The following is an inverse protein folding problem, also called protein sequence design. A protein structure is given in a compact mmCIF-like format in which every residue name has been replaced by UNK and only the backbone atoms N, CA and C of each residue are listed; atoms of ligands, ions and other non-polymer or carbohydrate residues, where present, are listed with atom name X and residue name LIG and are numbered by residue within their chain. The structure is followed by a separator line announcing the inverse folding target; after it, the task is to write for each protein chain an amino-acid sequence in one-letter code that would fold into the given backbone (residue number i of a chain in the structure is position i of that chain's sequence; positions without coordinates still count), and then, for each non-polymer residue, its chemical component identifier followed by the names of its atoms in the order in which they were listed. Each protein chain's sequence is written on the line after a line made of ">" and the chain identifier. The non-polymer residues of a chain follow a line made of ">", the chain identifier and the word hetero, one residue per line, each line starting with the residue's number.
data_IF_823728542608
#
_entry.id   IF_823728542608
#
_cell.length_a   1.000
_cell.length_b   1.000
_cell.length_c   1.000
_cell.angle_alpha   90.00
_cell.angle_beta   90.00
_cell.angle_gamma   90.00
#
_symmetry.space_group_name_H-M   'P 1'
#
loop_
_entity.id
_entity.type
_entity.pdbx_description
1 polymer ?
#
# COMPACT_ATOMS: atom_id res chain seq x y z
N UNK A 1 -0.78 -13.16 6.26
CA UNK A 1 -0.79 -13.52 5.01
C UNK A 1 0.14 -12.15 4.50
N UNK A 2 -0.70 -10.93 4.73
CA UNK A 2 0.19 -9.60 4.64
C UNK A 2 1.36 -9.46 4.44
N UNK A 3 1.97 -9.86 6.23
CA UNK A 3 3.54 -9.24 5.93
C UNK A 3 4.26 -10.10 5.20
N UNK A 4 3.68 -11.67 5.12
CA UNK A 4 4.96 -12.75 4.05
C UNK A 4 4.33 -12.11 2.43
N UNK A 5 3.57 -11.54 1.96
CA UNK A 5 3.46 -11.26 0.79
C UNK A 5 2.85 -12.09 0.33
N UNK A 6 1.87 -13.64 0.62
CA UNK A 6 1.05 -14.23 0.58
C UNK A 6 -0.25 -13.58 -0.14
N UNK A 7 0.17 -12.85 -1.35
CA UNK A 7 -1.20 -12.65 -2.06
C UNK A 7 -1.98 -13.17 -2.43
N UNK A 8 -2.30 -14.52 -2.79
CA UNK A 8 -3.01 -15.54 -3.12
C UNK A 8 -4.05 -15.71 -1.83
N UNK A 9 -3.90 -15.60 -1.17
CA UNK A 9 -4.33 -15.98 0.86
C UNK A 9 -4.83 -14.89 0.95
N UNK A 10 -3.66 -13.40 0.83
CA UNK A 10 -4.88 -12.12 0.75
C UNK A 10 -6.26 -11.81 0.11
N UNK A 11 -6.39 -12.21 -0.99
CA UNK A 11 -7.29 -12.09 -2.22
C UNK A 11 -8.34 -12.58 -1.40
N UNK A 12 -8.21 -14.31 -0.80
CA UNK A 12 -9.31 -14.97 -0.84
C UNK A 12 -10.00 -14.48 0.73
N UNK A 13 -9.13 -14.15 1.38
CA UNK A 13 -9.59 -13.71 2.81
C UNK A 13 -10.41 -11.81 2.60
N UNK A 14 -10.09 -11.79 1.55
CA UNK A 14 -11.15 -9.76 1.03
C UNK A 14 -12.55 -10.77 0.86
N UNK A 15 -12.19 -11.79 0.05
CA UNK A 15 -13.47 -12.38 -1.36
C UNK A 15 -14.50 -13.05 -0.25
N UNK A 16 -13.79 -13.33 0.98
CA UNK A 16 -14.26 -14.05 1.98
C UNK A 16 -15.09 -12.74 3.24
N UNK A 17 -15.06 -11.22 2.69
CA UNK A 17 -16.06 -10.33 3.78
C UNK A 17 -15.38 -10.12 5.02
N UNK A 18 -14.12 -10.91 5.04
CA UNK A 18 -13.23 -10.13 6.29
C UNK A 18 -13.41 -8.34 6.40
N UNK A 19 -13.36 -7.97 7.44
CA UNK A 19 -12.68 -6.47 7.58
C UNK A 19 -11.23 -6.23 7.38
N UNK A 20 -11.63 -5.31 6.18
CA UNK A 20 -9.53 -4.99 5.28
C UNK A 20 -9.48 -3.91 6.48
N UNK A 21 -9.77 -3.54 7.46
CA UNK A 21 -9.52 -2.71 8.38
C UNK A 21 -9.14 -2.99 9.77
N UNK A 22 -9.15 -4.71 9.69
CA UNK A 22 -8.72 -4.64 11.20
C UNK A 22 -7.22 -4.54 11.68
N UNK A 23 -7.08 -4.32 13.05
CA UNK A 23 -5.96 -3.68 13.52
C UNK A 23 -5.68 -4.63 14.39
N UNK A 24 -4.15 -5.22 14.38
CA UNK A 24 -3.24 -5.96 15.77
C UNK A 24 -3.24 -5.33 16.69
N UNK A 25 -2.62 -5.80 17.17
CA UNK A 25 -2.71 -5.43 19.58
C UNK A 25 -1.60 -3.73 18.83
N UNK A 26 -0.53 -3.71 17.95
CA UNK A 26 0.00 -2.66 17.67
C UNK A 26 -0.80 -1.43 16.88
N UNK A 27 -1.98 -2.22 16.23
CA UNK A 27 -2.93 -0.82 15.64
C UNK A 27 -2.54 -0.96 14.30
N UNK A 28 -1.97 -1.67 13.75
CA UNK A 28 -1.22 -2.23 12.38
C UNK A 28 -2.40 -2.98 11.56
N UNK A 29 -2.68 -2.30 10.07
CA UNK A 29 -3.57 -2.63 9.21
C UNK A 29 -2.73 -4.04 8.37
N UNK A 30 -3.46 -4.82 7.87
CA UNK A 30 -2.79 -5.45 6.66
C UNK A 30 -1.79 -4.70 5.38
N UNK A 31 -2.55 -3.75 5.40
CA UNK A 31 -1.91 -2.74 4.63
C UNK A 31 -0.90 -1.79 5.25
N UNK A 32 -0.71 -1.81 6.19
CA UNK A 32 0.80 -1.51 7.13
C UNK A 32 1.95 -2.41 6.91
N UNK A 33 1.45 -3.52 7.37
CA UNK A 33 2.14 -5.09 7.16
C UNK A 33 3.11 -4.94 5.91
N UNK A 34 1.57 -5.15 4.48
CA UNK A 34 2.66 -5.07 3.16
C UNK A 34 3.16 -3.97 3.34
N UNK A 35 3.19 -3.06 3.42
CA UNK A 35 3.48 -1.63 2.86
C UNK A 35 5.47 -1.77 3.98
N UNK A 36 5.04 -2.16 4.98
CA UNK A 36 6.40 -2.42 5.80
C UNK A 36 7.22 -3.30 5.41
N UNK A 37 6.73 -4.40 5.08
CA UNK A 37 7.86 -5.40 3.98
C UNK A 37 7.81 -5.22 2.81
N UNK A 38 7.52 -4.55 1.96
CA UNK A 38 7.55 -4.27 0.50
C UNK A 38 6.71 -4.97 -0.80
N UNK A 39 5.92 -5.38 0.26
CA UNK A 39 5.08 -6.61 -0.90
C UNK A 39 3.80 -5.86 -1.61
N UNK A 40 4.56 -4.90 -2.76
CA UNK A 40 3.27 -4.32 -3.15
C UNK A 40 2.03 -4.78 -4.09
N UNK A 41 2.27 -5.86 -4.57
CA UNK A 41 1.21 -6.84 -5.07
C UNK A 41 0.00 -6.82 -4.26
N UNK A 42 0.44 -6.89 -2.88
CA UNK A 42 -0.29 -7.15 -1.72
C UNK A 42 -1.37 -5.77 -1.33
N UNK A 43 0.06 -5.19 -1.33
CA UNK A 43 -0.66 -3.05 -1.22
C UNK A 43 -1.50 -2.88 -2.47
N UNK A 44 -1.47 -3.82 -3.58
CA UNK A 44 -2.46 -3.06 -4.81
C UNK A 44 -3.78 -3.92 -4.36
N UNK A 45 -3.43 -4.90 -4.31
CA UNK A 45 -5.27 -5.58 -3.68
C UNK A 45 -5.71 -5.02 -2.43
N UNK A 46 -5.14 -4.84 -1.71
CA UNK A 46 -5.51 -4.06 -0.62
C UNK A 46 -6.13 -2.61 -0.77
N UNK A 47 -5.74 -1.85 -1.43
CA UNK A 47 -6.09 -0.62 -2.00
C UNK A 47 -7.49 -0.77 -3.10
N UNK A 48 -6.92 -1.64 -4.13
CA UNK A 48 -8.42 -2.01 -4.95
C UNK A 48 -9.40 -2.26 -4.19
N UNK A 49 -9.05 -3.28 -2.80
CA UNK A 49 -10.53 -3.21 -1.85
C UNK A 49 -10.56 -2.24 -0.77
N UNK A 50 -10.38 -1.16 -1.29
CA UNK A 50 -10.57 0.09 -0.41
C UNK A 50 -9.68 0.28 0.74
N UNK A 51 -9.17 -0.47 1.30
CA UNK A 51 -8.20 -0.38 2.42
C UNK A 51 -8.31 1.39 3.05
N UNK A 52 -8.06 1.60 3.78
CA UNK A 52 -7.67 2.70 4.62
C UNK A 52 -6.22 3.15 4.94
N UNK A 53 -5.93 3.79 3.66
CA UNK A 53 -4.83 4.22 3.58
C UNK A 53 -4.00 5.33 4.82
N UNK A 54 -4.90 5.89 5.22
CA UNK A 54 -4.68 6.74 6.32
C UNK A 54 -4.54 6.17 8.01
N UNK A 55 -5.05 5.05 8.20
CA UNK A 55 -4.90 4.34 9.75
C UNK A 55 -3.45 5.09 9.74
N UNK A 56 -3.37 5.60 11.07
CA UNK A 56 -2.06 5.75 11.59
C UNK A 56 -2.01 4.21 12.97
N UNK A 57 -0.93 3.67 13.12
CA UNK A 57 -0.52 2.68 14.32
C UNK A 57 -0.94 2.88 15.58
N UNK A 58 -1.00 2.54 16.77
CA UNK A 58 -1.20 3.24 18.07
C UNK A 58 0.42 3.02 18.73
N UNK A 59 1.60 2.87 18.37
CA UNK A 59 2.47 2.80 18.68
C UNK A 59 3.72 3.90 18.50
N UNK A 60 3.35 4.06 17.50
CA UNK A 60 4.30 5.33 16.82
C UNK A 60 3.41 6.20 16.10
N UNK A 61 2.31 6.60 15.92
CA UNK A 61 1.70 7.30 14.65
C UNK A 61 1.36 6.60 13.24
N UNK A 62 2.14 5.75 13.00
CA UNK A 62 2.88 5.42 11.73
C UNK A 62 2.04 5.11 10.65
N UNK A 63 2.01 5.63 9.61
CA UNK A 63 1.12 5.01 8.37
C UNK A 63 1.64 4.42 7.77
N UNK A 64 0.50 3.81 6.68
CA UNK A 64 1.00 2.88 5.50
C UNK A 64 2.18 3.46 4.86
N UNK A 65 2.12 4.78 4.38
CA UNK A 65 2.95 5.71 3.68
C UNK A 65 4.20 5.37 4.89
N UNK A 66 4.62 6.30 5.60
CA UNK A 66 5.64 6.37 6.80
C UNK A 66 6.15 4.65 6.76
N UNK A 67 5.29 3.75 6.98
CA UNK A 67 6.20 2.26 7.51
C UNK A 67 7.20 2.15 5.65
N UNK A 68 6.82 2.26 4.31
CA UNK A 68 6.83 2.34 3.09
C UNK A 68 8.22 3.30 3.24
N UNK A 69 7.74 4.48 2.99
CA UNK A 69 9.40 5.74 2.96
C UNK A 69 9.97 5.04 4.06
N UNK A 70 10.06 4.49 5.48
CA UNK A 70 11.25 4.26 5.91
C UNK A 70 12.10 3.42 5.70
N UNK A 71 11.49 2.43 5.41
CA UNK A 71 11.88 0.99 4.78
C UNK A 71 12.06 0.75 3.26
N UNK A 72 12.21 2.73 2.30
CA UNK A 72 12.73 1.91 0.94
C UNK A 72 12.00 1.72 -0.01
N UNK A 73 10.69 1.41 0.03
CA UNK A 73 9.86 0.22 -0.53
C UNK A 73 9.08 1.33 -1.51
N UNK A 74 10.11 1.63 -2.61
CA UNK A 74 9.62 2.96 -3.60
C UNK A 74 8.20 2.34 -4.29
N UNK A 75 8.10 1.04 -4.90
CA UNK A 75 6.54 0.49 -5.59
C UNK A 75 5.38 0.74 -4.47
N UNK A 76 5.02 0.39 -3.03
CA UNK A 76 4.47 0.55 -2.33
C UNK A 76 4.10 2.12 -1.88
N UNK A 77 4.76 2.91 -1.82
CA UNK A 77 4.90 4.44 -1.81
C UNK A 77 4.01 4.72 -3.17
N UNK A 78 4.56 4.73 -4.42
CA UNK A 78 4.05 4.80 -5.87
C UNK A 78 2.41 4.80 -5.85
N UNK A 79 2.48 3.57 -5.02
CA UNK A 79 0.47 2.88 -5.37
C UNK A 79 -0.36 3.86 -4.56
N UNK A 80 0.45 4.27 -3.02
CA UNK A 80 -0.27 4.67 -2.35
C UNK A 80 -0.36 6.21 -2.22
N UNK A 81 0.44 6.53 -2.89
CA UNK A 81 0.30 8.25 -3.66
C UNK A 81 -0.52 8.75 -4.92
N UNK A 82 -0.41 7.16 -5.51
CA UNK A 82 -1.74 7.11 -6.64
C UNK A 82 -2.84 6.75 -6.05
N UNK A 83 -3.38 6.89 -4.90
CA UNK A 83 -4.39 6.70 -4.48
C UNK A 83 -5.01 7.87 -3.62
N UNK A 84 -3.75 8.28 -3.11
CA UNK A 84 -4.10 9.83 -2.56
C UNK A 84 -4.32 11.08 -3.81
N UNK A 85 -4.35 10.56 -4.66
CA UNK A 85 -4.60 11.74 -6.16
C UNK A 85 -5.61 11.15 -6.98
N UNK A 86 -7.02 10.58 -6.64
CA UNK A 86 -7.79 9.99 -7.37
C UNK A 86 -8.13 10.85 -8.50
N UNK A 87 -8.21 12.33 -8.20
CA UNK A 87 -8.63 13.48 -9.06
C UNK A 87 -7.83 13.44 -10.08
N UNK A 88 -6.85 12.90 -10.60
CA UNK A 88 -6.15 12.46 -12.46
C UNK A 88 -6.45 10.89 -12.45
N UNK A 89 -7.55 11.06 -13.70
CA UNK A 89 -7.53 9.57 -14.24
C UNK A 89 -6.29 8.68 -14.83
N UNK A 90 -5.07 9.30 -14.27
CA UNK A 90 -3.99 9.23 -14.97
C UNK A 90 -2.98 9.39 -14.74
N UNK A 91 -2.92 9.40 -13.47
CA UNK A 91 -1.61 9.56 -12.49
C UNK A 91 -0.28 8.21 -12.82
N UNK A 92 -0.88 7.24 -12.58
CA UNK A 92 0.17 6.63 -13.22
C UNK A 92 0.75 6.71 -14.85
N UNK A 93 0.17 7.03 -15.78
CA UNK A 93 0.70 7.68 -16.72
C UNK A 93 1.89 9.01 -17.03
N UNK A 94 1.43 10.13 -15.84
CA UNK A 94 2.34 10.61 -15.55
C UNK A 94 3.86 10.66 -14.65
N UNK A 95 3.24 9.58 -13.40
CA UNK A 95 4.52 9.00 -13.21
C UNK A 95 5.29 8.48 -13.70
N UNK A 96 4.83 7.97 -14.45
CA UNK A 96 6.00 6.68 -15.69
C UNK A 96 6.32 7.30 -16.81
N UNK A 97 5.24 8.70 -17.31
CA UNK A 97 6.25 9.56 -18.24
C UNK A 97 7.45 10.09 -17.48
N UNK A 98 7.13 10.69 -16.21
CA UNK A 98 8.40 11.34 -15.90
C UNK A 98 9.73 10.56 -15.06
N UNK A 99 9.85 8.84 -14.98
CA UNK A 99 10.70 8.65 -14.52
C UNK A 99 11.68 8.28 -15.83
N UNK A 100 10.83 7.98 -17.08
CA UNK A 100 11.43 7.66 -18.45
C UNK A 100 12.31 9.07 -19.09
N UNK A 101 11.58 10.51 -18.47
CA UNK A 101 12.43 11.52 -19.30
C UNK A 101 13.71 12.18 -18.51
N UNK A 102 14.02 11.35 -17.24
CA UNK A 102 15.35 11.38 -16.29
C UNK A 102 16.17 10.25 -16.53
N UNK A 103 15.95 9.24 -17.47
CA UNK A 103 17.09 7.88 -17.54
C UNK A 103 17.57 8.08 -18.87
N UNK A 104 17.68 9.12 -19.68
CA UNK A 104 17.51 9.34 -21.06
C UNK A 104 18.98 10.27 -21.56
N UNK A 105 20.19 10.21 -20.84
CA UNK A 105 21.23 10.72 -21.78
C UNK A 105 22.40 10.16 -21.42
#
# INVERSE_FOLDING_TARGET
>A
SAAQGHHEIVTLLLESGVDINLRNYRGQTALMQACQYGHWEVVQTLILFKANIHRADYLTGSTALHLAALNGHNQCIRLLLADYIPSIPNAWDVLTKRVKMEGGT
#
